data_IF_521044878258
#
_entry.id   IF_521044878258
#
_cell.length_a   1.000
_cell.length_b   1.000
_cell.length_c   1.000
_cell.angle_alpha   90.00
_cell.angle_beta   90.00
_cell.angle_gamma   90.00
#
_symmetry.space_group_name_H-M   'P 1'
#
loop_
_entity.id
_entity.type
_entity.pdbx_description
1 polymer ?
#
# COMPACT_ATOMS: atom_id res chain seq x y z
N UNK A 1 2.11 -10.93 7.24
CA UNK A 1 2.55 -9.96 6.94
C UNK A 1 4.08 -9.37 6.60
N UNK A 2 3.85 -9.20 5.53
CA UNK A 2 5.21 -8.70 5.14
C UNK A 2 5.31 -7.42 4.47
N UNK A 3 6.52 -6.91 5.00
CA UNK A 3 6.99 -5.40 4.46
C UNK A 3 7.64 -5.83 3.38
N UNK A 4 7.42 -4.34 1.97
CA UNK A 4 7.85 -5.11 1.04
C UNK A 4 8.16 -3.41 0.89
N UNK A 5 9.55 -3.25 0.49
CA UNK A 5 10.00 -1.82 -0.08
C UNK A 5 10.33 -1.69 -1.13
N UNK A 6 10.14 -0.93 -2.83
CA UNK A 6 10.49 -0.11 -3.45
C UNK A 6 10.86 0.97 -3.72
N UNK A 7 11.85 1.57 -4.55
CA UNK A 7 11.56 2.78 -5.14
C UNK A 7 11.21 3.08 -6.48
N UNK A 8 10.56 4.20 -6.39
CA UNK A 8 10.15 4.42 -7.84
C UNK A 8 9.61 5.97 -7.79
N UNK A 9 10.44 6.70 -9.15
CA UNK A 9 10.64 7.59 -9.51
C UNK A 9 10.35 8.91 -8.28
N UNK A 10 11.75 8.74 -7.52
CA UNK A 10 12.30 9.48 -6.65
C UNK A 10 11.42 9.63 -5.37
N UNK A 11 10.40 8.21 -4.83
CA UNK A 11 9.85 8.00 -3.74
C UNK A 11 10.40 6.81 -3.05
N UNK A 12 9.75 6.39 -2.33
CA UNK A 12 10.39 4.88 -1.14
C UNK A 12 8.84 4.47 -1.04
N UNK A 13 8.16 3.31 -1.63
CA UNK A 13 7.32 2.98 -1.56
C UNK A 13 7.26 2.02 -0.24
N UNK A 14 6.36 1.80 0.49
CA UNK A 14 6.47 0.74 1.42
C UNK A 14 5.27 0.10 1.33
N UNK A 15 4.66 -1.44 0.96
CA UNK A 15 3.59 -1.76 0.74
C UNK A 15 2.95 -2.93 2.32
N UNK A 16 2.07 -3.12 3.13
CA UNK A 16 1.79 -4.05 3.74
C UNK A 16 0.26 -4.44 3.48
N UNK A 17 0.37 -5.83 3.37
CA UNK A 17 -0.93 -7.16 3.62
C UNK A 17 -1.17 -7.36 4.22
N UNK A 18 -2.31 -7.25 5.00
CA UNK A 18 -2.27 -8.11 6.53
C UNK A 18 -3.67 -8.53 5.89
N UNK A 19 -4.21 -9.74 6.38
CA UNK A 19 -5.22 -10.73 6.78
C UNK A 19 -6.43 -9.79 7.74
N UNK A 20 -7.35 -9.80 7.14
CA UNK A 20 -8.68 -9.34 7.30
C UNK A 20 -9.24 -9.27 9.12
N UNK A 21 -8.12 -10.14 10.16
CA UNK A 21 -8.59 -10.09 11.21
C UNK A 21 -7.54 -9.81 11.97
N UNK A 22 -6.59 -9.22 12.11
CA UNK A 22 -5.79 -8.78 12.52
C UNK A 22 -5.45 -8.06 14.27
N UNK A 23 -7.38 -7.82 14.08
CA UNK A 23 -7.69 -7.08 15.54
C UNK A 23 -9.08 -6.91 15.58
N UNK A 24 -9.98 -7.93 15.82
CA UNK A 24 -11.59 -7.52 15.53
C UNK A 24 -11.58 -6.91 13.97
N UNK A 25 -12.86 -7.63 13.37
CA UNK A 25 -13.22 -7.01 11.84
C UNK A 25 -13.49 -5.57 12.24
N UNK A 26 -13.07 -4.67 12.18
CA UNK A 26 -13.55 -3.23 11.68
C UNK A 26 -14.29 -3.02 10.29
N UNK A 27 -15.45 -3.58 10.23
CA UNK A 27 -16.44 -3.17 8.75
C UNK A 27 -16.36 -4.88 8.50
N UNK A 28 -16.77 -4.85 7.51
CA UNK A 28 -17.20 -6.17 6.60
C UNK A 28 -16.01 -7.00 5.87
N UNK A 29 -14.68 -6.97 6.91
CA UNK A 29 -13.75 -7.57 6.81
C UNK A 29 -13.67 -8.79 7.18
N UNK A 30 -13.25 -10.20 6.16
CA UNK A 30 -13.31 -11.15 7.01
C UNK A 30 -11.70 -12.33 6.44
N UNK A 31 -11.97 -12.83 7.47
CA UNK A 31 -11.01 -13.77 7.80
C UNK A 31 -10.36 -14.58 5.79
N UNK A 32 -9.19 -14.64 5.99
CA UNK A 32 -8.89 -15.43 4.93
C UNK A 32 -9.01 -13.89 3.59
N UNK A 33 -8.98 -12.90 4.00
CA UNK A 33 -9.08 -12.33 2.65
C UNK A 33 -8.12 -11.16 3.27
N UNK A 34 -6.66 -10.93 2.25
CA UNK A 34 -6.19 -10.08 2.29
C UNK A 34 -6.40 -8.80 1.98
N UNK A 35 -5.75 -7.25 2.77
CA UNK A 35 -6.09 -6.07 2.71
C UNK A 35 -5.43 -5.72 2.25
N UNK A 36 -4.63 -4.49 0.98
CA UNK A 36 -3.78 -4.09 0.85
C UNK A 36 -3.79 -2.69 1.59
N UNK A 37 -2.22 -1.99 1.63
CA UNK A 37 -1.97 -1.12 2.36
C UNK A 37 -0.79 -0.39 1.49
N UNK A 38 -0.53 0.38 1.30
CA UNK A 38 0.83 1.23 1.10
C UNK A 38 0.64 2.58 1.44
N UNK A 39 2.40 3.19 2.08
CA UNK A 39 2.85 4.29 2.32
C UNK A 39 3.86 4.47 1.42
N UNK A 40 4.34 6.23 0.83
CA UNK A 40 4.85 6.81 0.14
C UNK A 40 5.72 8.25 0.92
N UNK A 41 6.62 7.55 0.61
CA UNK A 41 8.28 8.36 1.45
C UNK A 41 8.95 9.02 0.31
N UNK A 42 9.40 10.30 0.34
CA UNK A 42 10.07 10.81 -0.41
C UNK A 42 11.80 10.73 -0.44
N UNK A 43 12.43 10.17 -1.72
CA UNK A 43 13.20 9.55 -1.40
C UNK A 43 14.79 10.52 -1.01
N UNK A 44 14.99 12.03 -1.45
CA UNK A 44 15.35 12.97 -0.95
C UNK A 44 15.44 13.15 1.03
N UNK A 45 14.00 12.22 1.17
CA UNK A 45 14.14 13.05 2.66
C UNK A 45 13.22 11.84 3.41
N UNK A 46 13.89 10.30 3.38
CA UNK A 46 13.68 9.28 3.62
C UNK A 46 12.35 8.62 5.27
N UNK A 47 12.72 9.70 6.07
CA UNK A 47 11.96 10.39 6.98
C UNK A 47 10.12 10.90 7.38
N UNK A 48 9.60 11.30 5.70
CA UNK A 48 8.82 12.48 5.34
C UNK A 48 8.18 11.90 4.93
N UNK A 49 7.18 11.46 5.73
CA UNK A 49 5.66 10.60 4.98
C UNK A 49 5.08 11.70 3.71
N UNK A 50 5.12 10.82 2.54
CA UNK A 50 4.04 12.11 1.52
C UNK A 50 2.74 11.74 1.40
N UNK A 51 2.45 10.56 1.43
CA UNK A 51 1.04 9.54 1.52
C UNK A 51 0.98 8.58 1.92
N UNK A 52 -0.15 7.89 2.35
CA UNK A 52 -0.51 6.81 2.67
C UNK A 52 -2.13 6.72 2.59
N UNK A 53 -2.09 5.17 1.95
CA UNK A 53 -3.81 4.76 1.51
C UNK A 53 -3.80 3.36 2.35
N UNK A 54 -4.93 2.72 2.22
CA UNK A 54 -5.43 1.56 2.95
C UNK A 54 -7.15 1.06 1.94
N UNK A 55 -6.55 0.06 1.15
CA UNK A 55 -6.98 -0.50 0.03
C UNK A 55 -8.76 -1.05 0.65
N UNK A 56 -9.55 -0.95 0.39
CA UNK A 56 -10.55 -1.69 0.96
C UNK A 56 -10.82 -3.00 0.31
N UNK A 57 -10.23 -2.94 -1.09
CA UNK A 57 -10.48 -4.02 -1.91
C UNK A 57 -9.95 -5.47 -1.08
N UNK A 58 -10.52 -6.92 -1.26
CA UNK A 58 -9.63 -7.64 -0.69
C UNK A 58 -8.80 -8.21 -1.85
N UNK A 59 -7.94 -9.20 -1.58
CA UNK A 59 -7.45 -10.04 -2.28
C UNK A 59 -7.85 -11.47 -1.81
N UNK A 60 -7.32 -12.76 -2.46
CA UNK A 60 -7.28 -13.74 -2.49
C UNK A 60 -6.37 -14.52 -2.35
N UNK A 61 -5.06 -13.87 -2.31
CA UNK A 61 -3.47 -13.87 -2.00
C UNK A 61 -2.63 -12.79 -1.40
N UNK A 62 -1.97 -12.88 -0.33
CA UNK A 62 -1.20 -11.72 -0.22
C UNK A 62 0.03 -11.15 -1.19
N UNK A 63 0.07 -11.85 -2.49
CA UNK A 63 1.18 -11.17 -2.86
C UNK A 63 0.57 -10.51 -4.45
N UNK A 64 -0.77 -10.85 -4.67
CA UNK A 64 -1.81 -10.19 -4.71
C UNK A 64 -2.31 -8.87 -4.41
N UNK A 65 -2.17 -8.57 -3.13
CA UNK A 65 -2.99 -7.80 -2.21
C UNK A 65 -1.35 -6.25 -2.57
N UNK A 66 0.08 -7.09 -2.40
CA UNK A 66 0.89 -6.65 -2.41
C UNK A 66 1.36 -6.24 -3.81
N UNK A 67 0.82 -6.56 -4.88
CA UNK A 67 0.95 -6.10 -6.09
C UNK A 67 0.13 -5.13 -6.69
N UNK A 68 -1.18 -4.73 -6.06
CA UNK A 68 -2.30 -4.34 -5.82
C UNK A 68 -1.77 -2.76 -5.76
N UNK A 69 -1.69 -2.96 -3.87
CA UNK A 69 -0.69 -2.11 -3.31
C UNK A 69 0.61 -0.97 -4.44
N UNK A 70 1.28 -1.89 -4.52
CA UNK A 70 2.17 -1.51 -5.71
C UNK A 70 1.59 -0.32 -7.07
N UNK A 71 0.93 -1.40 -7.57
CA UNK A 71 -0.01 -0.28 -8.56
C UNK A 71 -0.70 0.97 -8.11
N UNK A 72 -1.51 0.86 -6.80
CA UNK A 72 -1.88 2.01 -6.60
C UNK A 72 -0.98 3.01 -6.02
N UNK A 73 -0.38 2.76 -5.37
CA UNK A 73 1.18 3.62 -4.55
C UNK A 73 1.57 4.55 -6.28
N UNK A 74 2.06 3.62 -7.55
CA UNK A 74 2.70 3.45 -8.63
C UNK A 74 1.96 5.27 -9.43
N UNK A 75 0.51 4.82 -9.43
CA UNK A 75 -0.68 5.27 -10.16
C UNK A 75 -0.67 7.01 -9.66
N UNK A 76 -0.74 6.77 -8.42
CA UNK A 76 -0.52 8.13 -7.19
C UNK A 76 0.12 9.12 -7.43
N UNK A 77 1.92 8.38 -7.60
CA UNK A 77 3.08 9.11 -8.11
C UNK A 77 2.88 9.63 -9.37
N UNK A 78 2.55 8.81 -10.75
CA UNK A 78 2.40 9.41 -12.03
C UNK A 78 1.43 10.34 -12.07
N UNK A 79 0.16 10.72 -11.11
CA UNK A 79 -0.81 11.52 -11.28
C UNK A 79 -0.61 12.43 -10.54
N UNK A 80 0.16 12.92 -9.32
CA UNK A 80 1.06 13.65 -9.06
C UNK A 80 1.67 14.73 -10.03
N UNK A 81 2.60 13.64 -10.26
CA UNK A 81 3.64 14.20 -11.21
C UNK A 81 3.05 14.97 -12.48
N UNK A 82 1.77 14.35 -13.06
CA UNK A 82 1.45 14.93 -13.63
C UNK A 82 0.59 16.65 -13.66
N UNK A 83 0.34 16.48 -12.58
CA UNK A 83 -0.21 17.75 -11.88
C UNK A 83 0.36 19.11 -10.97
N UNK A 84 2.19 18.51 -10.72
CA UNK A 84 2.86 19.49 -10.45
C UNK A 84 3.84 20.08 -11.54
#
# INVERSE_FOLDING_TARGET
MRLTRETYEGYWIQVVSFDGALRHPTRNKKWGEWYPAYRIYGEGSPGKLVHQETLDHPYQSQDEADRSAFTAAKSWIDNRNKGA
#
